data_IF_971033525795
#
_entry.id   IF_971033525795
#
_cell.length_a   1.000
_cell.length_b   1.000
_cell.length_c   1.000
_cell.angle_alpha   90.00
_cell.angle_beta   90.00
_cell.angle_gamma   90.00
#
_symmetry.space_group_name_H-M   'P 1'
#
loop_
_entity.id
_entity.type
_entity.pdbx_description
1 polymer ?
#
# COMPACT_ATOMS: atom_id res chain seq x y z
N UNK A 1 23.77 -13.85 8.22
CA UNK A 1 23.54 -12.46 8.05
C UNK A 1 22.39 -12.67 9.46
N UNK A 2 22.84 -11.68 10.41
CA UNK A 2 21.97 -11.48 11.48
C UNK A 2 20.69 -11.11 11.09
N UNK A 3 19.85 -11.28 12.16
CA UNK A 3 18.96 -10.72 12.45
C UNK A 3 18.36 -9.41 11.87
N UNK A 4 18.82 -8.17 12.53
CA UNK A 4 18.44 -6.89 12.04
C UNK A 4 19.13 -6.74 10.48
N UNK A 5 19.95 -7.54 10.01
CA UNK A 5 20.20 -7.71 8.76
C UNK A 5 18.82 -7.94 7.56
N UNK A 6 18.29 -8.99 7.95
CA UNK A 6 17.47 -10.05 7.96
C UNK A 6 15.71 -9.01 8.11
N UNK A 7 15.83 -8.21 8.97
CA UNK A 7 14.52 -7.47 8.90
C UNK A 7 14.77 -6.19 8.24
N UNK A 8 16.01 -5.49 8.19
CA UNK A 8 15.69 -4.51 7.06
C UNK A 8 15.45 -4.63 5.58
N UNK A 9 16.28 -5.89 5.26
CA UNK A 9 15.60 -6.62 4.45
C UNK A 9 14.10 -6.96 3.90
N UNK A 10 13.55 -7.37 4.51
CA UNK A 10 11.62 -7.70 5.14
C UNK A 10 11.38 -5.99 4.40
N UNK A 11 11.71 -5.53 5.08
CA UNK A 11 11.79 -3.89 5.08
C UNK A 11 10.96 -3.22 3.42
N UNK A 12 12.73 -3.56 2.98
CA UNK A 12 12.78 -2.88 1.86
C UNK A 12 12.26 -3.78 0.60
N UNK A 13 12.54 -5.19 0.99
CA UNK A 13 11.31 -6.04 -0.05
C UNK A 13 9.91 -5.46 -0.09
N UNK A 14 9.21 -5.42 1.36
CA UNK A 14 7.73 -4.51 1.17
C UNK A 14 7.84 -2.95 0.46
N UNK A 15 8.69 -2.29 0.81
CA UNK A 15 8.79 -1.26 -0.09
C UNK A 15 8.91 -1.08 -1.26
N UNK A 16 9.50 -1.97 -2.22
CA UNK A 16 9.27 -2.40 -3.66
C UNK A 16 7.76 -3.42 -3.84
N UNK A 17 7.74 -3.88 -3.17
CA UNK A 17 6.34 -4.50 -3.69
C UNK A 17 5.39 -3.15 -3.42
N UNK A 18 5.28 -2.24 -2.65
CA UNK A 18 4.17 -0.89 -2.50
C UNK A 18 4.70 -0.36 -4.12
N UNK A 19 5.35 0.01 -4.34
CA UNK A 19 5.93 0.94 -5.45
C UNK A 19 5.38 0.16 -6.40
N UNK A 20 5.47 -1.52 -6.50
CA UNK A 20 5.57 -2.17 -8.01
C UNK A 20 3.99 -2.50 -8.16
N UNK A 21 3.05 -2.27 -7.05
CA UNK A 21 1.43 -2.36 -6.91
C UNK A 21 1.15 -0.46 -7.66
N UNK A 22 1.58 0.31 -6.96
CA UNK A 22 1.32 1.64 -7.52
C UNK A 22 1.50 1.98 -9.05
N UNK A 23 2.63 1.11 -9.87
CA UNK A 23 3.26 0.66 -11.07
C UNK A 23 2.12 0.36 -11.86
N UNK A 24 2.16 -1.07 -10.98
CA UNK A 24 1.39 -2.16 -12.26
C UNK A 24 0.03 -1.79 -12.50
N UNK A 25 -1.17 -1.62 -11.41
CA UNK A 25 -2.03 -1.57 -11.35
C UNK A 25 -2.86 -0.06 -12.44
N UNK A 26 -3.22 -0.22 -13.19
CA UNK A 26 -3.94 0.60 -14.29
C UNK A 26 -5.43 0.02 -15.13
N UNK A 27 -5.47 1.20 -15.64
CA UNK A 27 -7.49 0.33 -16.01
C UNK A 27 -7.40 -0.75 -16.95
N UNK A 28 -6.40 -1.50 -17.76
CA UNK A 28 -6.58 -2.35 -18.30
C UNK A 28 -6.77 -3.33 -17.77
N UNK A 29 -5.62 -3.18 -16.44
CA UNK A 29 -5.85 -4.88 -15.88
C UNK A 29 -6.39 -4.46 -14.28
N UNK A 30 -6.82 -3.00 -14.37
CA UNK A 30 -8.19 -2.88 -12.75
C UNK A 30 -9.07 -4.24 -12.24
N UNK A 31 -10.03 -4.43 -13.89
CA UNK A 31 -10.70 -5.35 -13.72
C UNK A 31 -10.46 -7.17 -13.06
N UNK A 32 -9.52 -7.38 -12.75
CA UNK A 32 -8.84 -8.62 -12.51
C UNK A 32 -7.80 -8.26 -11.03
N UNK A 33 -7.05 -7.26 -10.88
CA UNK A 33 -6.39 -6.70 -10.31
C UNK A 33 -6.61 -6.41 -8.97
N UNK A 34 -7.36 -5.34 -8.78
CA UNK A 34 -8.27 -4.36 -8.13
C UNK A 34 -9.14 -4.91 -7.18
N UNK A 35 -8.91 -5.24 -6.44
CA UNK A 35 -10.17 -5.90 -5.34
C UNK A 35 -10.90 -5.48 -5.02
N UNK A 36 -12.37 -5.25 -4.84
CA UNK A 36 -13.85 -5.24 -4.59
C UNK A 36 -14.44 -4.64 -6.03
N UNK A 37 -13.49 -3.53 -7.12
CA UNK A 37 -13.86 -3.52 -8.41
C UNK A 37 -14.03 -4.83 -9.66
N UNK A 38 -12.88 -5.87 -9.14
CA UNK A 38 -13.09 -7.39 -9.95
C UNK A 38 -14.52 -8.07 -9.13
N UNK A 39 -15.10 -7.91 -8.14
CA UNK A 39 -16.12 -8.50 -7.44
C UNK A 39 -17.54 -7.43 -8.12
N UNK A 40 -17.53 -6.40 -8.18
CA UNK A 40 -18.44 -5.62 -9.03
C UNK A 40 -19.45 -6.14 -10.26
N UNK A 41 -20.46 -5.96 -10.16
CA UNK A 41 -21.10 -6.06 -11.45
C UNK A 41 -20.90 -4.97 -12.30
N UNK A 42 -21.37 -5.53 -13.15
CA UNK A 42 -21.15 -4.49 -14.90
C UNK A 42 -21.77 -3.16 -14.69
N UNK A 43 -23.01 -2.68 -13.94
CA UNK A 43 -23.51 -1.59 -13.64
C UNK A 43 -22.53 -1.12 -12.82
N UNK A 44 -22.30 -1.68 -11.54
CA UNK A 44 -21.49 -0.96 -10.44
C UNK A 44 -20.19 -0.35 -11.21
N UNK A 45 -19.67 -1.28 -12.02
CA UNK A 45 -18.37 -1.12 -12.56
C UNK A 45 -18.52 0.71 -13.10
N UNK A 46 -19.59 0.66 -14.09
CA UNK A 46 -19.98 1.76 -15.20
C UNK A 46 -20.03 2.86 -13.98
N UNK A 47 -20.99 3.03 -13.06
CA UNK A 47 -21.00 3.97 -12.16
C UNK A 47 -19.47 4.30 -11.55
N UNK A 48 -18.74 3.41 -11.18
CA UNK A 48 -17.27 3.49 -10.58
C UNK A 48 -16.18 4.66 -11.28
N UNK A 49 -16.08 5.18 -10.30
CA UNK A 49 -15.18 5.84 -10.62
C UNK A 49 -13.57 5.84 -11.03
N UNK A 50 -13.54 5.21 -11.69
CA UNK A 50 -12.24 4.36 -11.97
C UNK A 50 -11.14 5.54 -12.01
N UNK A 51 -11.13 6.26 -13.33
CA UNK A 51 -9.46 6.76 -13.30
C UNK A 51 -9.04 7.50 -12.12
N UNK A 52 -10.14 8.21 -11.45
CA UNK A 52 -9.83 9.40 -10.22
C UNK A 52 -9.53 8.50 -9.25
N UNK A 53 -10.17 7.01 -9.08
CA UNK A 53 -9.69 6.14 -7.90
C UNK A 53 -7.89 5.43 -7.87
N UNK A 54 -7.65 5.45 -9.29
CA UNK A 54 -6.23 4.85 -10.09
C UNK A 54 -5.52 6.22 -9.59
N UNK A 55 -5.59 7.12 -9.72
CA UNK A 55 -5.10 8.56 -9.47
C UNK A 55 -4.77 8.27 -8.11
N UNK A 56 -5.83 8.30 -7.07
CA UNK A 56 -5.33 8.26 -5.55
C UNK A 56 -4.35 7.07 -5.18
N UNK A 57 -5.09 5.90 -6.05
CA UNK A 57 -4.48 4.33 -5.13
C UNK A 57 -3.04 4.52 -5.51
N UNK A 58 -2.37 5.07 -6.83
CA UNK A 58 -1.04 4.83 -6.91
C UNK A 58 -0.31 5.84 -6.59
N UNK A 59 -0.95 6.85 -6.03
CA UNK A 59 -0.17 8.31 -4.74
C UNK A 59 -0.02 7.55 -3.71
N UNK A 60 -1.24 6.77 -3.46
CA UNK A 60 -0.78 6.45 -2.09
C UNK A 60 0.25 5.33 -2.04
N UNK A 61 0.56 4.33 -3.11
CA UNK A 61 1.05 3.06 -2.89
C UNK A 61 2.64 3.90 -3.23
N UNK A 62 2.68 4.37 -3.96
CA UNK A 62 3.92 5.19 -4.42
C UNK A 62 4.53 5.87 -2.76
N UNK A 63 3.81 6.82 -1.98
CA UNK A 63 3.86 7.33 -1.39
C UNK A 63 4.30 6.15 0.34
N UNK A 64 3.43 5.48 0.08
CA UNK A 64 3.25 3.93 1.09
C UNK A 64 4.69 3.92 1.08
N UNK A 65 5.29 3.54 0.27
CA UNK A 65 6.46 3.21 -0.26
C UNK A 65 7.57 3.68 -0.28
N UNK A 66 7.55 4.93 0.16
CA UNK A 66 8.51 5.97 0.34
C UNK A 66 8.76 6.07 2.01
N UNK A 67 7.11 6.84 2.35
CA UNK A 67 7.72 6.97 3.84
C UNK A 67 7.83 5.53 4.75
N UNK A 68 7.40 4.07 4.04
CA UNK A 68 7.49 2.67 4.85
C UNK A 68 8.91 2.88 5.19
N UNK A 69 9.53 3.48 4.64
CA UNK A 69 11.30 3.18 4.80
C UNK A 69 11.93 4.30 5.16
N UNK A 70 11.73 4.92 5.31
CA UNK A 70 11.95 6.30 6.28
C UNK A 70 11.43 6.09 7.93
N UNK A 71 10.36 6.12 7.98
CA UNK A 71 9.33 5.47 9.19
C UNK A 71 10.36 4.51 9.62
N UNK A 72 10.96 3.36 9.03
CA UNK A 72 11.52 2.62 9.50
C UNK A 72 12.63 2.66 9.82
N UNK A 73 13.60 3.42 9.47
CA UNK A 73 14.70 4.21 9.71
C UNK A 73 15.05 4.67 10.55
N UNK A 74 13.80 5.39 11.05
CA UNK A 74 13.79 6.51 11.50
C UNK A 74 13.59 5.57 13.30
N UNK A 75 12.66 4.53 13.35
CA UNK A 75 12.11 3.77 14.38
C UNK A 75 13.80 2.94 14.71
N UNK A 76 14.47 2.50 13.70
CA UNK A 76 15.30 1.48 14.01
C UNK A 76 16.80 2.22 14.49
N UNK A 77 16.61 3.22 14.70
CA UNK A 77 17.58 4.44 15.27
C UNK A 77 17.10 5.00 16.83
N UNK A 78 15.86 4.68 17.13
CA UNK A 78 15.62 5.40 18.18
C UNK A 78 14.73 3.54 18.95
N UNK A 79 14.58 3.02 18.34
CA UNK A 79 14.54 1.64 19.18
C UNK A 79 15.38 0.11 18.97
N UNK A 80 15.00 -0.99 19.75
CA UNK A 80 15.42 -2.12 19.06
C UNK A 80 14.78 -2.72 17.65
N UNK A 81 15.18 -3.59 16.88
CA UNK A 81 14.86 -3.84 16.06
C UNK A 81 13.25 -4.70 15.78
N UNK A 82 13.13 -5.13 16.79
CA UNK A 82 11.54 -6.13 17.27
C UNK A 82 10.49 -4.84 17.08
N UNK A 83 11.04 -4.24 18.49
CA UNK A 83 10.06 -3.08 18.67
C UNK A 83 9.96 -2.03 17.40
N UNK A 84 10.84 -1.69 16.56
CA UNK A 84 10.90 -1.01 15.25
C UNK A 84 10.26 -1.78 14.07
N UNK A 85 10.16 -3.24 14.39
CA UNK A 85 9.48 -3.94 12.95
C UNK A 85 7.81 -3.86 13.15
N UNK A 86 7.45 -4.16 14.33
CA UNK A 86 6.38 -4.09 15.34
C UNK A 86 5.25 -2.90 15.07
N UNK A 87 6.07 -1.67 15.17
CA UNK A 87 5.30 -0.68 15.63
C UNK A 87 5.33 0.15 14.02
N UNK A 88 6.59 -0.35 13.18
CA UNK A 88 6.25 0.02 11.54
C UNK A 88 5.26 -0.77 10.82
N UNK A 89 4.80 -2.47 11.45
CA UNK A 89 3.99 -3.13 10.60
C UNK A 89 2.39 -2.69 11.27
N UNK A 90 2.44 -1.85 12.57
CA UNK A 90 0.90 -1.08 12.86
C UNK A 90 0.96 0.16 12.04
N UNK A 91 1.72 0.65 11.29
CA UNK A 91 1.23 1.81 10.69
C UNK A 91 1.53 1.55 9.34
N UNK A 92 1.85 0.62 8.92
CA UNK A 92 1.58 0.29 7.86
C UNK A 92 0.00 0.30 7.27
N UNK A 93 -0.37 -1.24 8.71
CA UNK A 93 -1.65 -1.94 8.40
C UNK A 93 -2.67 -0.13 8.94
N UNK A 94 -2.23 0.38 9.68
CA UNK A 94 -3.19 1.47 9.69
C UNK A 94 -3.22 1.91 8.11
N UNK A 95 -2.02 2.79 7.55
CA UNK A 95 -2.23 2.75 6.66
C UNK A 95 -3.30 2.55 5.08
N UNK A 96 -3.17 1.32 5.18
CA UNK A 96 -4.13 0.42 3.77
C UNK A 96 -5.22 0.51 4.43
N UNK A 97 -5.21 0.85 6.17
CA UNK A 97 -7.16 0.68 6.46
C UNK A 97 -7.36 2.18 5.82
N UNK A 98 -6.75 3.32 6.05
CA UNK A 98 -7.01 4.71 5.44
C UNK A 98 -6.99 3.92 4.15
N UNK A 99 -6.23 3.60 3.49
CA UNK A 99 -6.78 3.56 1.99
C UNK A 99 -8.15 3.12 1.35
N UNK A 100 -8.42 2.15 1.93
CA UNK A 100 -9.68 1.75 2.00
C UNK A 100 -11.09 2.13 2.28
N UNK A 101 -10.88 3.53 3.60
CA UNK A 101 -11.78 3.88 3.82
C UNK A 101 -11.87 4.96 3.08
N UNK A 102 -10.51 5.75 2.44
CA UNK A 102 -11.23 7.22 1.13
C UNK A 102 -11.37 6.38 0.17
N UNK A 103 -11.06 5.19 -0.51
CA UNK A 103 -11.05 4.57 -1.49
C UNK A 103 -12.68 4.81 -1.92
N UNK A 104 -13.25 4.28 -0.49
CA UNK A 104 -15.00 3.85 -0.37
C UNK A 104 -15.52 5.27 -1.24
N UNK A 105 -15.38 6.21 -1.19
CA UNK A 105 -15.52 7.33 -1.77
C UNK A 105 -15.88 7.60 -3.34
N UNK A 106 -15.33 7.15 -3.74
CA UNK A 106 -15.16 6.40 -5.36
C UNK A 106 -16.17 5.52 -6.31
N UNK A 107 -16.94 4.46 -4.63
CA UNK A 107 -17.93 4.33 -5.26
C UNK A 107 -19.33 5.08 -5.29
N UNK A 108 -19.95 5.10 -6.27
CA UNK A 108 -21.30 5.72 -6.38
C UNK A 108 -22.67 4.89 -6.23
#
# INVERSE_FOLDING_TARGET
MDEDSIIFMVVMFCCVIYFIIGYTINERNAKYLLAGYNTMSKEQREAFDLKNYLIFFKRFFYNLAIYSGIIFIILFVLYDALSSILIWAVITSLSLFYMVYKGAKFKK
#
